data_IF_928369131323
#
_entry.id   IF_928369131323
#
_cell.length_a   1.000
_cell.length_b   1.000
_cell.length_c   1.000
_cell.angle_alpha   90.00
_cell.angle_beta   90.00
_cell.angle_gamma   90.00
#
_symmetry.space_group_name_H-M   'P 1'
#
loop_
_entity.id
_entity.type
_entity.pdbx_description
1 polymer ?
#
# COMPACT_ATOMS: atom_id res chain seq x y z
N UNK A 1 -7.65 15.60 0.99
CA UNK A 1 -6.75 15.17 1.27
C UNK A 1 -6.70 15.53 2.27
N UNK A 2 -7.19 14.61 3.47
CA UNK A 2 -6.54 14.82 4.97
C UNK A 2 -5.00 14.95 4.83
N UNK A 3 -4.74 15.72 5.75
CA UNK A 3 -3.39 16.57 6.35
C UNK A 3 -2.74 15.10 6.27
N UNK A 4 -2.48 14.10 6.00
CA UNK A 4 -1.84 12.50 5.70
C UNK A 4 -0.82 12.40 5.06
N UNK A 5 -0.50 12.67 3.68
CA UNK A 5 0.20 12.37 2.93
C UNK A 5 1.50 12.82 3.07
N UNK A 6 2.84 12.49 3.75
CA UNK A 6 3.83 12.95 4.08
C UNK A 6 4.87 11.88 3.24
N UNK A 7 4.63 10.92 2.86
CA UNK A 7 5.15 10.04 1.87
C UNK A 7 6.07 10.95 0.70
N UNK A 8 6.50 10.58 -0.42
CA UNK A 8 6.79 11.63 -1.55
C UNK A 8 6.60 10.60 -2.24
N UNK A 9 6.14 11.07 -3.80
CA UNK A 9 6.08 10.20 -4.83
C UNK A 9 7.89 9.46 -5.09
N UNK A 10 7.36 8.62 -5.64
CA UNK A 10 8.69 7.83 -5.92
C UNK A 10 10.15 8.19 -7.37
N UNK A 11 10.77 8.85 -7.10
CA UNK A 11 11.71 9.26 -8.04
C UNK A 11 11.94 8.55 -9.14
N UNK A 12 11.59 8.28 -10.32
CA UNK A 12 11.90 7.79 -11.55
C UNK A 12 13.32 8.49 -12.78
N UNK A 13 13.43 9.69 -11.67
CA UNK A 13 14.74 10.39 -12.52
C UNK A 13 13.83 10.55 -14.15
N UNK A 14 12.94 10.78 -14.81
CA UNK A 14 12.35 10.84 -16.12
C UNK A 14 11.07 10.17 -15.89
N UNK A 15 10.41 9.62 -17.42
CA UNK A 15 9.16 9.03 -17.60
C UNK A 15 9.33 7.53 -16.58
N UNK A 16 8.04 6.52 -15.80
CA UNK A 16 7.66 5.93 -15.07
C UNK A 16 8.19 4.82 -15.60
N UNK A 17 9.27 4.18 -15.63
CA UNK A 17 9.51 3.15 -16.03
C UNK A 17 9.70 1.72 -15.04
N UNK A 18 8.72 0.74 -15.27
CA UNK A 18 8.74 -0.09 -14.25
C UNK A 18 9.03 -1.76 -15.06
N UNK A 19 10.03 -2.42 -14.58
CA UNK A 19 10.26 -3.79 -15.21
C UNK A 19 9.54 -5.26 -14.39
N UNK A 20 8.52 -5.65 -14.68
CA UNK A 20 7.52 -6.27 -13.73
C UNK A 20 8.58 -7.59 -14.01
N UNK A 21 9.20 -8.56 -12.66
CA UNK A 21 9.99 -9.31 -12.84
C UNK A 21 8.97 -10.92 -12.21
N UNK A 22 8.67 -10.36 -11.48
CA UNK A 22 8.42 -11.55 -10.64
C UNK A 22 6.77 -11.06 -9.44
N UNK A 23 5.77 -12.33 -9.30
CA UNK A 23 4.87 -11.98 -8.26
C UNK A 23 4.94 -12.78 -7.06
N UNK A 24 5.54 -12.05 -5.81
CA UNK A 24 5.65 -12.97 -4.88
C UNK A 24 4.83 -13.20 -3.53
N UNK A 25 4.22 -12.49 -3.99
CA UNK A 25 2.81 -13.46 -3.25
C UNK A 25 1.73 -11.72 -2.82
N UNK A 26 0.93 -12.31 -2.35
CA UNK A 26 -0.58 -11.10 -2.19
C UNK A 26 -0.49 -11.22 -0.51
N UNK A 27 -1.04 -10.57 0.20
CA UNK A 27 -1.74 -10.29 2.11
C UNK A 27 -3.33 -9.79 1.40
N UNK A 28 -4.14 -9.90 2.68
CA UNK A 28 -5.60 -9.70 2.73
C UNK A 28 -5.69 -8.23 1.75
N UNK A 29 -4.80 -7.31 1.59
CA UNK A 29 -4.83 -5.90 1.21
C UNK A 29 -4.03 -5.32 -0.44
N UNK A 30 -3.16 -6.57 -0.91
CA UNK A 30 -2.44 -6.39 -1.89
C UNK A 30 -1.66 -7.35 -2.45
N UNK A 31 -1.45 -7.10 -3.86
CA UNK A 31 -0.37 -8.14 -4.49
C UNK A 31 1.23 -7.63 -4.11
N UNK A 32 2.34 -8.45 -3.73
CA UNK A 32 3.67 -7.88 -3.90
C UNK A 32 4.57 -8.54 -5.13
N UNK A 33 5.19 -7.45 -5.56
CA UNK A 33 6.06 -7.99 -6.85
C UNK A 33 7.12 -7.85 -6.79
N UNK A 34 8.26 -8.56 -7.30
CA UNK A 34 9.51 -8.20 -7.75
C UNK A 34 9.89 -6.76 -8.62
N UNK A 35 10.43 -5.95 -9.09
CA UNK A 35 10.38 -5.52 -9.83
C UNK A 35 12.00 -4.63 -10.12
N UNK A 36 12.25 -4.25 -11.12
CA UNK A 36 13.32 -3.50 -11.89
C UNK A 36 12.88 -2.13 -12.13
N UNK A 37 14.02 -1.36 -11.60
CA UNK A 37 13.16 0.08 -11.88
C UNK A 37 14.79 0.98 -11.67
N UNK A 38 15.04 1.68 -12.65
CA UNK A 38 16.38 2.32 -12.90
C UNK A 38 17.71 1.43 -12.74
N UNK A 39 17.64 0.53 -13.20
CA UNK A 39 18.34 -1.10 -12.64
C UNK A 39 18.65 -1.71 -11.51
N UNK A 40 17.86 -1.22 -10.12
CA UNK A 40 17.75 -1.50 -8.89
C UNK A 40 16.69 -2.71 -9.19
N UNK A 41 16.72 -3.70 -7.56
CA UNK A 41 15.74 -4.32 -7.51
C UNK A 41 15.08 -3.74 -6.34
N UNK A 42 13.26 -3.47 -6.41
CA UNK A 42 12.51 -3.12 -5.88
C UNK A 42 11.49 -4.96 -5.44
N UNK A 43 11.11 -4.50 -4.16
CA UNK A 43 9.51 -5.03 -3.97
C UNK A 43 8.66 -3.60 -3.99
N UNK A 44 7.64 -4.00 -4.86
CA UNK A 44 6.91 -3.32 -5.42
C UNK A 44 5.31 -3.18 -4.96
N UNK A 45 4.52 -3.32 -3.30
CA UNK A 45 3.48 -3.50 -3.07
C UNK A 45 2.09 -2.90 -3.70
N UNK A 46 1.34 -3.17 -4.70
CA UNK A 46 0.06 -2.73 -5.21
C UNK A 46 -0.86 -3.16 -4.13
N UNK A 47 -1.88 -1.59 -4.21
CA UNK A 47 -2.50 -2.03 -3.47
C UNK A 47 -4.35 -2.53 -3.76
N UNK A 48 -5.11 -3.46 -3.03
CA UNK A 48 -6.39 -3.41 -3.57
C UNK A 48 -7.57 -2.17 -3.56
N UNK A 49 -8.39 -2.08 -4.17
CA UNK A 49 -9.66 -1.08 -3.39
C UNK A 49 -10.62 -1.96 -3.25
N UNK A 50 -10.71 -2.35 -1.75
CA UNK A 50 -10.66 -2.75 -0.75
C UNK A 50 -12.41 -2.41 -0.07
N UNK A 51 -13.20 -3.88 0.52
CA UNK A 51 -14.45 -3.66 0.94
C UNK A 51 -14.52 -2.57 1.60
N UNK A 52 -16.04 -1.72 1.83
CA UNK A 52 -15.38 -0.60 3.18
C UNK A 52 -15.66 -1.41 4.33
N UNK A 53 -16.25 -2.36 4.59
CA UNK A 53 -16.11 -3.36 5.92
C UNK A 53 -14.52 -3.42 5.98
N UNK A 54 -13.67 -3.83 5.62
CA UNK A 54 -12.41 -3.82 5.53
C UNK A 54 -10.97 -3.59 6.65
N UNK A 55 -12.26 -2.11 6.76
CA UNK A 55 -11.18 -0.97 7.34
C UNK A 55 -12.56 0.04 8.34
N UNK A 56 -12.07 0.47 9.90
CA UNK A 56 -13.22 1.11 10.38
C UNK A 56 -13.65 2.44 9.59
N UNK A 57 -15.12 1.42 9.07
CA UNK A 57 -15.79 2.56 8.55
C UNK A 57 -16.73 2.59 9.03
N UNK A 58 -17.50 4.03 8.92
CA UNK A 58 -19.14 4.27 9.70
C UNK A 58 -20.06 3.02 8.97
N UNK A 59 -19.45 2.40 7.71
CA UNK A 59 -20.25 1.70 7.24
C UNK A 59 -22.02 1.24 7.59
N UNK A 60 -21.79 1.26 8.55
CA UNK A 60 -23.43 0.50 9.07
C UNK A 60 -24.70 1.76 9.61
N UNK A 61 -23.91 2.81 9.78
CA UNK A 61 -24.71 4.35 10.18
C UNK A 61 -25.10 5.06 8.91
N UNK A 62 -24.28 4.47 7.95
CA UNK A 62 -23.93 6.18 7.30
C UNK A 62 -23.97 5.76 5.47
N UNK A 63 -25.28 6.80 4.86
CA UNK A 63 -24.87 6.67 3.52
C UNK A 63 -23.57 6.50 2.26
N UNK A 64 -23.85 5.29 2.06
CA UNK A 64 -22.55 4.67 1.55
C UNK A 64 -22.47 5.86 0.20
N UNK A 65 -23.74 6.47 -0.67
CA UNK A 65 -23.52 7.58 -1.82
C UNK A 65 -22.80 9.08 -1.60
N UNK A 66 -22.97 9.03 -0.22
CA UNK A 66 -22.19 10.10 0.45
C UNK A 66 -20.58 10.41 0.16
N UNK A 67 -20.37 10.66 -0.92
CA UNK A 67 -18.69 10.59 -1.66
C UNK A 67 -18.13 11.66 -0.80
N UNK A 68 -18.70 12.68 0.11
CA UNK A 68 -17.56 13.41 0.44
C UNK A 68 -17.07 13.06 1.77
N UNK A 69 -18.26 12.18 2.56
CA UNK A 69 -18.00 11.47 3.74
C UNK A 69 -17.30 10.60 3.35
N UNK A 70 -17.74 9.77 2.43
CA UNK A 70 -16.79 8.66 2.24
C UNK A 70 -15.24 8.66 2.00
N UNK A 71 -15.02 9.96 0.91
CA UNK A 71 -13.52 10.10 0.49
C UNK A 71 -13.14 10.41 1.18
N UNK A 72 -12.92 11.37 2.89
CA UNK A 72 -12.37 11.41 4.04
C UNK A 72 -12.00 9.86 4.64
N UNK A 73 -12.90 9.37 4.76
CA UNK A 73 -12.54 7.67 5.55
C UNK A 73 -12.07 6.91 4.39
N UNK A 74 -11.86 7.02 3.08
CA UNK A 74 -10.83 6.30 2.28
C UNK A 74 -9.29 6.86 2.65
N UNK A 75 -9.50 8.51 2.03
CA UNK A 75 -8.05 9.06 3.11
C UNK A 75 -7.25 8.68 4.45
N UNK A 76 -8.49 8.30 5.23
CA UNK A 76 -7.74 8.37 6.11
C UNK A 76 -7.31 6.72 6.83
N UNK A 77 -8.54 5.94 6.06
CA UNK A 77 -8.38 4.28 6.69
C UNK A 77 -7.91 3.02 5.84
N UNK A 78 -8.18 3.63 4.48
CA UNK A 78 -7.67 2.88 3.46
C UNK A 78 -6.32 2.30 3.66
N UNK A 79 -6.12 0.96 3.23
CA UNK A 79 -4.69 1.03 3.53
C UNK A 79 -3.47 1.48 2.52
N UNK A 80 -3.73 1.97 1.22
CA UNK A 80 -2.48 2.49 0.93
C UNK A 80 -2.07 4.30 1.82
N UNK A 81 -3.39 4.75 2.36
CA UNK A 81 -3.15 5.50 3.06
C UNK A 81 -2.42 5.64 3.97
N UNK A 82 -3.05 4.59 4.49
CA UNK A 82 -2.46 4.38 6.20
C UNK A 82 -1.07 4.07 5.63
N UNK A 83 -0.63 3.26 4.76
CA UNK A 83 1.18 2.64 4.69
C UNK A 83 1.73 3.92 4.38
N UNK A 84 1.31 5.01 3.54
CA UNK A 84 1.83 5.79 3.16
C UNK A 84 2.06 6.67 4.54
N UNK A 85 0.88 6.92 5.31
CA UNK A 85 1.37 7.96 6.41
C UNK A 85 2.29 6.90 7.67
N UNK A 86 2.31 5.96 7.77
CA UNK A 86 3.02 5.45 8.42
C UNK A 86 4.40 5.85 7.85
N UNK A 87 4.91 5.39 6.37
CA UNK A 87 5.92 5.67 6.23
C UNK A 87 6.60 6.94 6.19
N UNK A 88 5.13 7.90 6.12
CA UNK A 88 5.68 9.66 5.45
C UNK A 88 6.09 9.95 7.39
N UNK A 89 5.40 9.17 8.19
CA UNK A 89 6.38 9.35 9.45
C UNK A 89 7.61 9.36 10.10
N UNK A 90 7.81 7.41 9.39
CA UNK A 90 9.39 7.62 9.77
C UNK A 90 10.08 8.44 9.35
N UNK A 91 9.96 8.71 7.52
CA UNK A 91 10.95 9.22 7.15
C UNK A 91 11.07 10.73 7.80
N UNK A 92 9.67 11.64 7.81
CA UNK A 92 9.19 12.95 8.61
C UNK A 92 10.27 13.21 9.81
N UNK A 93 10.48 11.51 10.54
CA UNK A 93 11.46 11.88 11.95
C UNK A 93 12.68 11.23 11.79
N UNK A 94 12.68 10.81 10.90
CA UNK A 94 14.34 10.31 10.74
C UNK A 94 14.18 8.87 11.12
N UNK A 95 13.05 7.84 11.65
CA UNK A 95 13.20 6.73 11.54
C UNK A 95 13.28 5.59 11.15
N UNK A 96 13.62 6.22 9.55
CA UNK A 96 13.47 4.44 8.52
C UNK A 96 13.91 3.47 9.13
N UNK A 97 14.98 3.53 10.21
CA UNK A 97 15.43 1.71 10.62
C UNK A 97 14.05 1.29 11.15
N UNK A 98 13.56 1.56 11.65
CA UNK A 98 12.15 1.09 12.08
C UNK A 98 11.50 0.12 11.11
N UNK A 99 11.55 0.14 10.61
CA UNK A 99 10.70 -0.18 9.02
C UNK A 99 11.79 -0.93 7.91
N UNK A 100 10.95 -1.26 6.83
CA UNK A 100 11.77 -1.84 5.71
C UNK A 100 11.93 -0.89 4.74
N UNK A 101 12.73 -0.43 4.22
CA UNK A 101 12.97 1.27 3.62
C UNK A 101 12.35 1.24 2.47
N UNK A 102 11.67 2.58 2.56
CA UNK A 102 10.06 2.67 1.67
C UNK A 102 10.85 4.05 0.80
N UNK A 103 10.88 4.08 -0.82
CA UNK A 103 11.26 5.06 -1.27
C UNK A 103 10.45 6.28 -2.21
N UNK A 104 8.84 5.69 -1.91
CA UNK A 104 7.89 6.47 -2.08
C UNK A 104 6.52 5.62 -2.43
N UNK A 105 5.53 6.37 -3.08
CA UNK A 105 4.74 5.98 -3.29
C UNK A 105 4.50 5.86 -5.19
N UNK A 106 3.61 5.23 -5.62
CA UNK A 106 3.51 5.00 -7.35
C UNK A 106 2.09 4.68 -7.52
N UNK A 107 2.04 5.87 -8.59
CA UNK A 107 0.11 5.35 -9.09
C UNK A 107 1.06 4.64 -10.68
N UNK A 108 0.15 3.55 -10.65
CA UNK A 108 0.19 2.94 -12.40
C UNK A 108 -0.80 3.27 -13.03
N UNK A 109 -0.55 4.03 -13.94
CA UNK A 109 -1.17 4.62 -15.18
C UNK A 109 -1.55 3.43 -16.45
N UNK A 110 -2.21 3.33 -16.81
CA UNK A 110 -3.15 2.64 -17.84
C UNK A 110 -2.06 1.62 -18.51
N UNK A 111 -1.25 2.10 -19.10
CA UNK A 111 -0.12 1.48 -19.51
C UNK A 111 0.18 0.46 -18.79
N UNK A 112 1.08 0.87 -17.57
CA UNK A 112 1.65 -0.15 -16.53
C UNK A 112 0.53 -0.52 -15.98
N UNK A 113 -0.52 -0.68 -15.95
CA UNK A 113 -1.70 -1.79 -15.21
C UNK A 113 -1.73 -2.54 -16.61
N UNK A 114 -1.86 -2.16 -17.57
CA UNK A 114 -2.12 -2.95 -18.86
C UNK A 114 -0.91 -4.51 -18.82
N UNK A 115 0.56 -3.50 -18.58
CA UNK A 115 1.81 -4.21 -18.77
C UNK A 115 1.58 -4.89 -17.87
N UNK A 116 1.32 -5.04 -16.44
CA UNK A 116 1.21 -5.65 -15.28
C UNK A 116 -0.12 -6.95 -15.69
N UNK A 117 -0.87 -6.71 -16.23
CA UNK A 117 -2.20 -7.44 -16.36
C UNK A 117 -1.76 -8.48 -17.87
N UNK A 118 -0.96 -7.82 -18.49
CA UNK A 118 0.05 -9.19 -19.61
C UNK A 118 0.86 -10.07 -18.91
N UNK A 119 1.84 -9.73 -17.84
CA UNK A 119 2.79 -10.00 -17.95
C UNK A 119 2.20 -11.53 -16.96
N UNK A 120 1.29 -11.21 -16.06
CA UNK A 120 0.99 -11.95 -15.27
C UNK A 120 -0.61 -12.60 -15.38
N UNK A 121 -0.75 -12.65 -16.95
CA UNK A 121 -2.30 -13.35 -17.04
C UNK A 121 -2.51 -14.29 -16.67
N UNK A 122 -1.99 -15.69 -16.03
CA UNK A 122 -2.01 -16.37 -15.64
C UNK A 122 -1.89 -16.66 -14.33
N UNK A 123 -1.92 -15.69 -13.48
CA UNK A 123 -2.44 -15.52 -12.15
C UNK A 123 -3.82 -14.98 -11.40
N UNK A 124 -4.33 -14.37 -12.80
CA UNK A 124 -6.01 -14.18 -12.17
C UNK A 124 -6.15 -12.74 -11.07
N UNK A 125 -5.18 -11.97 -11.48
CA UNK A 125 -4.89 -10.95 -10.25
C UNK A 125 -6.41 -10.07 -10.69
N UNK A 126 -6.47 -9.48 -9.03
CA UNK A 126 -7.63 -8.94 -8.98
C UNK A 126 -7.38 -7.69 -8.18
N UNK A 127 -7.75 -6.63 -8.53
CA UNK A 127 -7.49 -5.13 -7.62
C UNK A 127 -8.72 -4.94 -7.03
N UNK A 128 -9.85 -5.69 -6.79
CA UNK A 128 -11.33 -4.99 -6.30
C UNK A 128 -11.07 -6.19 -5.41
N UNK A 129 -11.92 -5.91 -4.20
CA UNK A 129 -11.99 -6.50 -2.55
C UNK A 129 -11.06 -6.77 -1.95
N UNK A 130 -11.40 -8.03 -1.76
CA UNK A 130 -9.58 -8.64 -0.28
C UNK A 130 -9.59 -9.93 -0.93
N UNK A 131 -8.66 -10.78 -0.98
CA UNK A 131 -7.66 -11.79 -0.94
C UNK A 131 -8.86 -13.40 -1.13
N UNK A 132 -9.45 -12.97 0.25
CA UNK A 132 -11.23 -13.87 0.60
C UNK A 132 -12.18 -13.68 -0.52
N UNK A 133 -12.35 -12.94 -1.09
CA UNK A 133 -13.68 -12.33 -1.81
C UNK A 133 -12.88 -11.69 -2.93
N UNK A 134 -11.92 -11.95 -4.08
CA UNK A 134 -11.46 -11.25 -5.54
C UNK A 134 -12.46 -10.42 -6.31
N UNK A 135 -12.43 -9.45 -6.58
CA UNK A 135 -13.65 -9.19 -7.82
C UNK A 135 -14.88 -9.22 -7.57
N UNK A 136 -15.58 -9.18 -6.57
CA UNK A 136 -17.28 -9.33 -6.29
C UNK A 136 -17.97 -8.03 -6.46
N UNK A 137 -17.16 -7.17 -6.06
CA UNK A 137 -17.55 -5.46 -6.19
C UNK A 137 -16.75 -4.40 -7.57
N UNK A 138 -17.29 -3.62 -7.73
CA UNK A 138 -16.29 -2.44 -8.38
C UNK A 138 -15.99 -1.41 -7.68
N UNK A 139 -15.17 -1.66 -6.51
CA UNK A 139 -14.73 -0.84 -5.13
C UNK A 139 -13.74 0.23 -5.92
N UNK A 140 -12.93 -0.01 -6.94
CA UNK A 140 -12.43 0.76 -7.56
C UNK A 140 -13.22 1.92 -7.89
N UNK A 141 -14.54 1.86 -8.74
CA UNK A 141 -15.22 3.08 -9.04
C UNK A 141 -15.81 4.05 -8.01
N UNK A 142 -15.19 3.86 -6.85
CA UNK A 142 -15.80 4.52 -5.23
C UNK A 142 -14.51 5.71 -5.62
N UNK A 143 -13.67 5.19 -6.21
CA UNK A 143 -12.40 6.24 -5.84
C UNK A 143 -12.04 6.95 -7.38
N UNK A 144 -13.25 7.88 -7.71
CA UNK A 144 -13.05 8.47 -9.16
C UNK A 144 -12.20 9.97 -8.86
N UNK A 145 -11.21 10.56 -9.58
CA UNK A 145 -10.38 11.90 -9.91
C UNK A 145 -11.67 12.68 -10.02
N UNK A 146 -11.11 13.63 -9.91
CA UNK A 146 -11.32 14.93 -10.12
C UNK A 146 -12.48 15.15 -11.94
N UNK A 147 -11.76 14.45 -12.54
CA UNK A 147 -12.39 14.07 -13.82
C UNK A 147 -12.96 12.70 -14.22
N UNK A 148 -13.61 12.63 -12.82
CA UNK A 148 -14.55 11.21 -12.86
C UNK A 148 -13.58 9.88 -13.45
N UNK A 149 -12.60 9.83 -13.67
CA UNK A 149 -11.58 8.72 -14.14
C UNK A 149 -11.73 7.51 -12.93
N UNK A 150 -11.05 6.51 -13.47
CA UNK A 150 -11.09 5.45 -12.05
C UNK A 150 -9.89 6.03 -11.74
N UNK A 151 -9.38 5.62 -10.25
CA UNK A 151 -8.59 5.74 -9.56
C UNK A 151 -7.00 4.91 -10.30
N UNK A 152 -5.79 5.30 -10.76
CA UNK A 152 -4.80 4.06 -10.67
C UNK A 152 -4.53 3.50 -9.47
N UNK A 153 -4.53 2.09 -9.99
CA UNK A 153 -3.22 1.24 -9.34
C UNK A 153 -2.73 1.54 -7.84
N UNK A 154 -2.72 1.81 -7.27
CA UNK A 154 -1.86 2.50 -6.34
C UNK A 154 -0.87 1.49 -5.49
N UNK A 155 0.64 1.83 -5.02
CA UNK A 155 1.40 1.16 -4.52
C UNK A 155 2.47 1.78 -3.97
N UNK A 156 3.69 1.20 -3.36
CA UNK A 156 4.77 1.50 -2.71
C UNK A 156 5.85 0.80 -3.41
N UNK A 157 7.07 1.61 -3.40
CA UNK A 157 8.18 0.61 -3.77
C UNK A 157 9.20 0.55 -2.39
N UNK A 158 9.75 -0.49 -1.76
CA UNK A 158 10.27 -0.90 -0.65
C UNK A 158 11.52 -1.07 -1.28
N UNK A 159 12.64 -0.99 -0.20
CA UNK A 159 13.83 -2.66 -0.54
C UNK A 159 12.89 -3.72 -0.79
N UNK A 160 13.44 -4.66 -1.45
CA UNK A 160 13.15 -6.07 -1.73
C UNK A 160 13.60 -6.46 -0.56
N UNK A 161 14.91 -6.20 0.11
CA UNK A 161 15.25 -7.30 1.68
C UNK A 161 16.00 -8.05 1.10
N UNK A 162 17.01 -8.95 1.54
CA UNK A 162 17.65 -10.09 1.66
C UNK A 162 16.38 -10.73 3.09
N UNK A 163 16.19 -12.01 2.80
CA UNK A 163 15.59 -12.35 3.10
C UNK A 163 16.57 -13.58 4.49
N UNK A 164 17.01 -12.78 5.62
CA UNK A 164 17.80 -13.16 6.88
C UNK A 164 16.33 -13.84 7.68
N UNK A 165 15.88 -15.01 7.47
CA UNK A 165 15.61 -15.93 8.31
C UNK A 165 16.30 -15.75 9.66
N UNK A 166 16.38 -15.10 10.63
CA UNK A 166 16.91 -15.06 11.79
C UNK A 166 15.52 -15.69 12.81
N UNK A 167 16.07 -16.56 13.26
CA UNK A 167 14.95 -17.45 14.13
C UNK A 167 14.43 -16.05 15.29
N UNK A 168 13.43 -16.42 15.78
CA UNK A 168 12.44 -15.76 16.77
C UNK A 168 13.78 -15.64 18.54
N UNK A 169 14.99 -15.14 17.98
CA UNK A 169 15.44 -15.29 19.58
C UNK A 169 15.09 -14.15 20.37
N UNK A 170 15.13 -14.40 22.13
CA UNK A 170 14.70 -13.28 23.05
C UNK A 170 15.12 -11.99 22.80
N UNK A 171 16.45 -11.78 22.14
CA UNK A 171 17.11 -10.68 22.36
C UNK A 171 16.11 -9.95 21.09
N UNK A 172 15.74 -10.58 19.57
CA UNK A 172 15.13 -9.92 18.79
C UNK A 172 13.64 -9.88 19.16
N UNK A 173 12.91 -10.42 20.44
CA UNK A 173 11.56 -9.96 20.96
C UNK A 173 11.49 -8.63 21.71
N UNK A 174 12.70 -8.61 22.64
CA UNK A 174 12.79 -7.56 23.30
C UNK A 174 13.16 -6.28 21.90
N UNK A 175 13.34 -6.54 21.11
CA UNK A 175 13.43 -5.10 20.05
C UNK A 175 12.54 -4.84 19.23
N UNK A 176 11.92 -6.09 19.29
CA UNK A 176 10.46 -5.56 18.53
C UNK A 176 9.71 -5.05 19.43
N UNK A 177 9.57 -5.55 20.62
CA UNK A 177 8.90 -4.19 21.70
C UNK A 177 9.07 -2.83 21.88
N UNK A 178 10.42 -2.63 21.77
CA UNK A 178 10.95 -1.39 21.91
C UNK A 178 10.84 -0.76 21.08
N UNK A 179 10.89 -1.66 19.47
CA UNK A 179 10.39 -0.92 18.36
C UNK A 179 8.66 -0.58 17.82
N UNK A 180 8.01 -1.58 18.83
CA UNK A 180 6.54 -1.46 18.74
C UNK A 180 6.29 0.23 19.85
N UNK A 181 6.94 0.72 20.93
CA UNK A 181 6.87 1.33 21.56
C UNK A 181 7.15 3.02 20.82
N UNK A 182 8.48 2.47 20.16
CA UNK A 182 8.63 4.00 19.25
C UNK A 182 8.14 4.10 18.30
N UNK A 183 7.24 3.19 17.51
CA UNK A 183 6.30 3.46 16.67
C UNK A 183 4.75 4.39 16.78
N UNK A 184 4.70 3.51 17.93
CA UNK A 184 3.48 4.09 18.76
C UNK A 184 3.99 6.17 19.35
N UNK A 185 4.86 6.02 20.07
CA UNK A 185 5.26 7.68 19.90
C UNK A 185 5.46 8.19 19.14
N UNK A 186 6.08 7.88 17.48
CA UNK A 186 5.67 8.55 16.34
C UNK A 186 4.28 8.71 16.05
N UNK A 187 2.96 7.81 16.59
CA UNK A 187 1.61 8.16 16.69
C UNK A 187 1.22 6.96 15.41
N UNK A 188 2.28 6.10 15.46
CA UNK A 188 1.81 4.88 14.17
C UNK A 188 1.02 3.98 15.36
N UNK A 189 -0.08 3.84 14.59
CA UNK A 189 -0.53 2.75 15.60
C UNK A 189 -1.02 1.44 14.48
N UNK A 190 -1.98 0.39 15.08
CA UNK A 190 -2.42 -0.55 14.28
C UNK A 190 -3.32 0.26 13.39
N UNK A 191 -4.05 0.94 13.14
CA UNK A 191 -4.52 1.03 11.79
C UNK A 191 -3.51 1.57 10.68
N UNK A 192 -2.25 2.23 10.95
CA UNK A 192 -1.62 2.33 10.29
C UNK A 192 -0.15 1.24 9.98
N UNK A 193 -0.98 0.31 10.23
CA UNK A 193 0.22 -1.19 10.39
C UNK A 193 -1.06 -2.17 10.18
N UNK A 194 -1.20 -2.22 9.04
CA UNK A 194 -2.51 -3.38 8.32
C UNK A 194 -2.03 -4.43 8.42
N UNK A 195 -3.06 -5.17 9.25
CA UNK A 195 -2.64 -6.83 9.61
C UNK A 195 -2.35 -7.80 8.37
N UNK A 196 -0.99 -8.43 8.92
CA UNK A 196 -0.18 -9.10 7.57
C UNK A 196 -1.08 -10.47 6.95
#
# INVERSE_FOLDING_TARGET
>A
MCDGLKLKPFNFQGPQKIEFLEHLGEGLYAHVFKVKILGKIYALKLFRFVYDHNWPSPASDTDLEDRELMSAFYNYSEPFSCECRAFGRLQGAGHEELAVRCFGYVLLHEEHEHALMIRFSDLKLDFNGDIEYPGGEDMRSRFLGKDGRASPIRGVVKDFGLEDEENLRPTLMRKIFRDVIKLQQLGIFRIDVATR
#
